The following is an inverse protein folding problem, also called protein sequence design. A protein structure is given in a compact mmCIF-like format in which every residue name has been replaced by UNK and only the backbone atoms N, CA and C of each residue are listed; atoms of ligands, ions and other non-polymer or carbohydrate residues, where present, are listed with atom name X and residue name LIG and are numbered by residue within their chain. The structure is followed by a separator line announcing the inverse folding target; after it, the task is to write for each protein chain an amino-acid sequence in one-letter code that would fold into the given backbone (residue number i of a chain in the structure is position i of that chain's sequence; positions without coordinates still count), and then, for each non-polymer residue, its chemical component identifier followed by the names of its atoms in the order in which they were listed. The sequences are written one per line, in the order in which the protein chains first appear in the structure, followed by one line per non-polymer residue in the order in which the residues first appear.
data_IF_918612709470
#
_entry.id   IF_918612709470
#
_cell.length_a   1.000
_cell.length_b   1.000
_cell.length_c   1.000
_cell.angle_alpha   90.00
_cell.angle_beta   90.00
_cell.angle_gamma   90.00
#
_symmetry.space_group_name_H-M   'P 1'
#
loop_
_entity.id
_entity.type
_entity.pdbx_description
1 polymer ?
#
# COMPACT_ATOMS: atom_id res chain seq x y z
N UNK A 1 5.80 -9.45 -3.04
CA UNK A 1 6.69 -10.53 -2.08
C UNK A 1 6.41 -11.07 -1.09
N UNK A 2 6.16 -12.41 -0.97
CA UNK A 2 5.87 -12.76 0.37
C UNK A 2 5.89 -11.44 1.97
N UNK A 3 4.98 -11.51 2.00
CA UNK A 3 4.86 -10.19 3.92
C UNK A 3 4.33 -10.57 4.38
N UNK A 4 3.87 -10.08 5.50
CA UNK A 4 2.69 -9.19 6.53
C UNK A 4 2.34 -8.75 5.79
N UNK A 5 0.54 -8.68 5.83
CA UNK A 5 -0.17 -7.44 5.46
C UNK A 5 -0.01 -6.75 5.87
N UNK A 6 -0.49 -5.21 5.30
CA UNK A 6 -0.34 -3.95 5.76
C UNK A 6 -1.98 -3.38 5.61
N UNK A 7 -2.00 -2.28 7.00
CA UNK A 7 -2.93 -1.37 6.82
C UNK A 7 -3.29 0.02 6.97
N UNK A 8 -3.93 0.64 7.30
CA UNK A 8 -3.97 2.76 7.63
C UNK A 8 -2.70 2.81 8.46
N UNK A 9 -2.37 3.86 8.33
CA UNK A 9 -1.13 4.08 8.95
C UNK A 9 0.28 3.37 8.47
N UNK A 10 0.18 2.53 7.35
CA UNK A 10 1.37 2.40 6.85
C UNK A 10 2.10 3.17 5.77
N UNK A 11 3.22 3.63 6.06
CA UNK A 11 3.86 4.29 5.48
C UNK A 11 4.54 3.85 4.20
N UNK A 12 4.38 4.44 3.12
CA UNK A 12 4.51 4.46 1.79
C UNK A 12 6.07 5.14 0.92
N UNK A 13 6.09 5.11 -0.05
CA UNK A 13 7.07 5.66 -0.79
C UNK A 13 7.00 5.39 -2.14
N UNK A 14 6.82 6.22 -2.81
CA UNK A 14 6.83 6.59 -4.25
C UNK A 14 8.17 7.13 -5.08
N UNK A 15 8.30 5.86 -6.33
CA UNK A 15 9.78 6.97 -6.40
C UNK A 15 10.07 6.15 -8.20
N UNK A 16 9.78 7.26 -9.26
CA UNK A 16 9.99 8.51 -9.00
C UNK A 16 9.09 9.07 -8.50
N UNK A 17 8.73 10.24 -7.97
CA UNK A 17 7.68 10.77 -7.09
C UNK A 17 6.97 11.73 -8.02
N UNK A 18 5.43 12.35 -7.40
CA UNK A 18 4.87 13.52 -8.31
C UNK A 18 5.90 14.52 -8.80
N UNK A 19 6.74 15.29 -8.06
CA UNK A 19 7.92 15.73 -9.14
C UNK A 19 9.52 15.37 -9.42
N UNK A 20 9.13 14.02 -9.31
CA UNK A 20 11.07 13.63 -10.07
C UNK A 20 11.51 12.87 -8.32
N UNK A 21 12.00 13.45 -7.85
CA UNK A 21 12.23 13.07 -6.41
C UNK A 21 11.13 12.10 -5.74
N UNK A 22 11.52 11.00 -4.52
CA UNK A 22 10.43 9.93 -4.13
C UNK A 22 9.73 10.82 -2.94
N UNK A 23 8.10 10.54 -2.96
CA UNK A 23 7.49 10.96 -2.40
C UNK A 23 6.81 9.69 -1.21
N UNK A 24 6.68 10.37 -0.12
CA UNK A 24 6.29 9.65 1.21
C UNK A 24 4.88 10.00 1.54
N UNK A 25 4.36 8.72 1.90
CA UNK A 25 2.53 9.07 2.37
C UNK A 25 2.88 7.67 3.33
N UNK A 26 0.98 7.87 3.83
CA UNK A 26 0.81 7.43 4.61
C UNK A 26 -0.99 6.65 3.87
N UNK A 27 -1.26 4.93 4.07
CA UNK A 27 -2.33 4.65 3.52
C UNK A 27 -3.36 5.56 4.75
N UNK A 28 -4.19 5.60 4.04
CA UNK A 28 -5.32 6.57 5.06
C UNK A 28 -6.57 6.13 5.00
N UNK A 29 -7.27 5.00 3.75
CA UNK A 29 -7.92 4.69 4.02
C UNK A 29 -8.25 3.42 3.37
N UNK A 30 -9.04 2.44 3.44
CA UNK A 30 -8.97 0.88 2.88
C UNK A 30 -10.87 0.96 2.99
N UNK A 31 -10.58 1.24 1.15
CA UNK A 31 -12.43 0.58 1.00
C UNK A 31 -12.89 -0.78 0.98
N UNK A 32 -14.35 -0.38 1.09
CA UNK A 32 -15.27 -1.66 1.19
C UNK A 32 -15.09 -2.29 -0.16
N UNK A 33 -15.07 -3.69 -0.15
CA UNK A 33 -15.24 -4.59 1.08
C UNK A 33 -14.05 -4.51 1.81
N UNK A 34 -13.73 -4.59 3.19
CA UNK A 34 -12.88 -5.00 3.90
C UNK A 34 -12.82 -6.19 4.95
N UNK A 35 -11.70 -6.78 4.86
CA UNK A 35 -11.79 -8.35 5.69
C UNK A 35 -10.32 -7.28 7.03
N UNK A 36 -10.69 -7.93 8.15
CA UNK A 36 -9.75 -7.23 9.21
C UNK A 36 -8.73 -8.36 9.64
N UNK A 37 -7.78 -8.03 10.35
CA UNK A 37 -6.59 -8.39 11.12
C UNK A 37 -6.42 -7.61 12.31
N UNK A 38 -6.60 -8.38 13.66
CA UNK A 38 -5.99 -7.68 14.68
C UNK A 38 -6.80 -5.99 14.75
N UNK A 39 -8.35 -6.42 14.71
CA UNK A 39 -9.33 -5.36 14.68
C UNK A 39 -9.01 -4.16 13.16
N UNK A 40 -8.12 -3.96 12.62
CA UNK A 40 -7.45 -3.46 11.25
C UNK A 40 -7.80 -4.18 10.12
N UNK A 41 -8.57 -3.10 9.17
CA UNK A 41 -9.06 -3.17 7.74
C UNK A 41 -8.08 -3.48 7.20
N UNK A 42 -7.33 -4.43 6.13
CA UNK A 42 -6.02 -5.02 5.46
C UNK A 42 -6.44 -3.77 4.48
N UNK A 43 -5.22 -3.52 3.95
CA UNK A 43 -5.19 -3.09 2.60
C UNK A 43 -5.05 -3.92 1.07
N UNK A 44 -6.03 -2.85 0.85
CA UNK A 44 -6.31 -3.74 -0.64
C UNK A 44 -5.42 -2.86 -2.00
N UNK A 45 -5.53 -3.14 -2.80
CA UNK A 45 -5.30 -2.74 -4.27
C UNK A 45 -6.20 -1.69 -4.56
N UNK A 46 -5.85 -0.02 -4.50
CA UNK A 46 -6.82 0.75 -4.45
C UNK A 46 -7.08 1.31 -3.56
N UNK A 47 -6.49 1.39 -2.19
CA UNK A 47 -6.66 1.95 -1.03
C UNK A 47 -6.11 3.13 -0.98
N UNK A 48 -6.41 3.89 -0.81
CA UNK A 48 -5.97 5.89 -0.77
C UNK A 48 -5.15 5.77 0.36
N UNK A 49 -3.94 6.52 -0.27
CA UNK A 49 -2.52 7.17 0.20
C UNK A 49 -3.11 8.38 0.75
N UNK A 50 -2.37 9.13 1.51
CA UNK A 50 -2.19 10.88 1.45
C UNK A 50 -0.39 10.69 1.43
N UNK A 51 -0.44 10.98 0.29
CA UNK A 51 1.11 11.39 -0.13
C UNK A 51 1.24 13.08 0.13
N UNK A 52 2.82 13.05 0.09
CA UNK A 52 3.20 14.24 0.85
C UNK A 52 4.49 14.47 -0.49
N UNK A 53 4.17 15.34 -1.54
CA UNK A 53 5.35 15.52 -2.17
C UNK A 53 6.40 16.43 -1.75
N UNK A 54 7.66 15.50 -2.11
CA UNK A 54 9.06 15.83 -1.14
C UNK A 54 9.25 16.92 -1.92
N UNK A 55 8.99 17.88 -2.96
CA UNK A 55 9.67 19.05 -3.41
C UNK A 55 8.77 20.13 -2.86
N UNK A 56 7.84 20.27 -2.99
CA UNK A 56 6.86 21.29 -2.54
C UNK A 56 6.77 20.88 -1.32
N UNK A 57 6.34 19.82 -0.40
CA UNK A 57 5.40 19.82 1.32
C UNK A 57 3.95 19.69 0.72
N UNK A 58 3.39 19.38 -0.38
CA UNK A 58 1.99 19.79 -0.63
C UNK A 58 1.55 18.50 -0.40
N UNK A 59 0.09 18.09 0.37
CA UNK A 59 -0.32 16.66 0.36
C UNK A 59 -1.23 16.87 -0.90
N UNK A 60 -1.04 15.07 -1.41
CA UNK A 60 -1.97 14.26 -2.81
C UNK A 60 -2.19 13.11 -2.08
N UNK A 61 -3.67 13.52 -2.64
CA UNK A 61 -4.39 11.95 -2.79
C UNK A 61 -3.81 10.51 -3.58
N UNK A 62 -3.29 9.59 -3.14
CA UNK A 62 -3.14 8.45 -4.98
C UNK A 62 -3.52 7.00 -4.39
N UNK A 63 -3.66 6.33 -5.16
CA UNK A 63 -4.99 4.87 -4.95
C UNK A 63 -3.52 4.21 -5.31
N UNK A 64 -3.40 2.96 -4.43
CA UNK A 64 -2.25 2.05 -4.93
C UNK A 64 -2.40 1.41 -5.81
N UNK A 65 -1.70 0.92 -6.95
CA UNK A 65 -1.88 0.51 -8.28
C UNK A 65 -2.52 -0.89 -7.76
N UNK A 66 -2.72 -1.41 -9.33
CA UNK A 66 -3.47 -3.16 -9.27
C UNK A 66 -2.84 -4.42 -8.96
N UNK A 67 -1.71 -4.05 -8.75
CA UNK A 67 -0.77 -5.27 -9.09
C UNK A 67 -0.06 -5.59 -7.41
N UNK A 68 -0.56 -6.45 -6.58
CA UNK A 68 0.31 -6.88 -5.82
C UNK A 68 0.08 -8.51 -5.21
N UNK A 69 -0.50 -9.19 -4.22
CA UNK A 69 -0.78 -10.26 -3.92
C UNK A 69 -1.69 -10.92 -4.79
N UNK A 70 -1.01 -12.26 -5.90
CA UNK A 70 -1.45 -12.77 -6.65
C UNK A 70 -2.59 -14.40 -6.19
N UNK A 71 -2.60 -14.58 -4.94
CA UNK A 71 -3.20 -15.53 -4.37
C UNK A 71 -4.12 -14.83 -3.37
N UNK A 72 -3.65 -13.93 -2.37
CA UNK A 72 -4.65 -13.50 -1.61
C UNK A 72 -5.81 -12.41 -2.36
N UNK A 73 -7.02 -12.34 -2.35
CA UNK A 73 -7.71 -10.85 -2.95
C UNK A 73 -9.31 -10.75 -1.81
N UNK A 74 -9.51 -9.80 -2.17
CA UNK A 74 -10.21 -9.21 -1.39
C UNK A 74 -11.28 -8.97 -2.38
N UNK A 75 -12.75 -9.39 -2.98
CA UNK A 75 -13.62 -8.91 -4.01
C UNK A 75 -12.96 -8.49 -4.92
N UNK A 76 -11.97 -9.51 -5.23
CA UNK A 76 -11.19 -9.21 -6.81
C UNK A 76 -9.74 -7.90 -6.73
N UNK A 77 -9.74 -7.70 -5.38
CA UNK A 77 -8.55 -6.46 -5.22
C UNK A 77 -7.32 -6.70 -4.02
N UNK A 78 -6.32 -6.93 -5.13
CA UNK A 78 -5.34 -7.76 -4.51
C UNK A 78 -4.58 -7.31 -3.01
N UNK A 79 -4.59 -8.35 -1.83
CA UNK A 79 -4.29 -7.98 -0.38
C UNK A 79 -2.51 -6.97 -0.95
N UNK A 80 -2.06 -5.89 0.13
CA UNK A 80 -0.92 -5.54 0.00
C UNK A 80 -0.23 -5.72 1.05
N UNK A 81 0.92 -6.20 0.72
CA UNK A 81 1.99 -6.60 2.08
C UNK A 81 3.20 -5.55 2.44
N UNK A 82 3.78 -5.53 3.03
CA UNK A 82 5.36 -4.91 3.52
C UNK A 82 6.26 -5.54 2.30
N UNK A 83 6.76 -4.78 1.64
CA UNK A 83 8.03 -5.08 1.26
C UNK A 83 7.61 -5.21 -0.03
N UNK A 84 6.11 -5.17 -0.44
CA UNK A 84 5.74 -5.08 -1.45
C UNK A 84 6.22 -3.52 -2.83
N UNK A 85 6.56 -4.01 -4.26
CA UNK A 85 6.93 -3.08 -5.20
C UNK A 85 5.80 -2.65 -6.40
N UNK A 86 4.74 -1.82 -5.93
CA UNK A 86 3.46 -1.90 -6.71
C UNK A 86 3.59 -0.87 -7.95
N UNK A 87 3.34 -0.95 -8.96
CA UNK A 87 3.24 0.24 -10.53
C UNK A 87 2.33 0.94 -10.00
N UNK A 88 2.75 2.29 -9.30
CA UNK A 88 1.41 3.31 -9.12
C UNK A 88 1.71 4.38 -9.98
N UNK A 89 1.19 4.64 -11.32
CA UNK A 89 1.54 6.10 -11.69
C UNK A 89 1.93 7.03 -10.45
N UNK A 90 2.97 8.20 -10.66
CA UNK A 90 4.00 8.07 -12.49
C UNK A 90 5.51 7.17 -11.67
N UNK A 91 4.78 6.38 -10.57
CA UNK A 91 5.87 5.85 -10.12
C UNK A 91 6.37 4.33 -9.85
N UNK A 92 6.95 3.57 -9.10
CA UNK A 92 6.79 2.66 -8.30
C UNK A 92 6.63 2.52 -6.39
N UNK A 93 4.77 2.08 -6.41
CA UNK A 93 4.98 2.79 -4.86
C UNK A 93 5.53 0.85 -3.75
N UNK A 94 7.10 1.50 -3.15
CA UNK A 94 7.34 0.66 -2.25
C UNK A 94 6.48 0.72 -0.50
N UNK A 95 5.90 -0.52 -0.42
CA UNK A 95 5.06 -0.89 1.01
C UNK A 95 6.14 -0.89 2.06
N UNK A 96 6.32 -0.03 3.17
CA UNK A 96 7.29 0.19 3.80
C UNK A 96 6.80 -0.83 5.92
N UNK A 97 5.71 -0.56 6.04
CA UNK A 97 5.07 -0.67 7.25
C UNK A 97 4.65 0.38 8.14
N UNK A 98 4.22 0.05 9.22
CA UNK A 98 4.29 -1.07 10.08
C UNK A 98 3.75 -2.20 9.82
N UNK A 99 3.96 -3.79 9.76
CA UNK A 99 2.21 -4.75 9.45
C UNK A 99 1.46 -4.23 9.89
N UNK A 100 -0.23 -4.62 9.77
CA UNK A 100 -1.32 -4.73 10.41
C UNK A 100 -0.96 -6.45 11.86
N UNK A 101 -0.51 -6.77 10.88
CA UNK A 101 -1.02 -8.96 11.91
C UNK A 101 0.95 -9.18 11.23
N UNK A 102 1.78 -9.07 12.42
CA UNK A 102 3.49 -9.60 11.90
C UNK A 102 2.94 -11.16 11.80
N UNK A 103 1.87 -11.65 12.90
CA UNK A 103 1.90 -12.71 13.10
C UNK A 103 1.47 -13.82 11.56
N UNK A 104 0.67 -13.15 10.60
CA UNK A 104 0.60 -13.86 9.52
C UNK A 104 1.55 -13.21 8.22
N UNK A 105 1.99 -14.32 7.66
CA UNK A 105 2.51 -13.72 6.42
C UNK A 105 1.80 -14.53 4.56
N UNK A 106 1.44 -13.75 3.79
CA UNK A 106 1.25 -14.34 2.70
C UNK A 106 2.08 -14.44 1.96
N UNK A 107 2.34 -15.74 1.49
CA UNK A 107 3.36 -16.54 0.98
C UNK A 107 3.61 -16.31 -0.61
N UNK A 108 2.27 -15.85 -1.26
CA UNK A 108 2.10 -15.99 -2.51
C UNK A 108 2.84 -14.41 -3.58
N UNK A 109 3.64 -15.07 -4.57
CA UNK A 109 4.07 -13.98 -5.70
C UNK A 109 3.22 -12.72 -5.32
N UNK A 110 4.14 -11.61 -5.94
CA UNK A 110 3.70 -10.33 -6.27
C UNK A 110 2.67 -11.09 -7.51
#
# INVERSE_FOLDING_TARGET
MPGPPVSIGCAVMLSPGAAGPPDMGLIVTVFPPVITANGLPLATTGSLCQMINSLSGIPYPLLIGPIASTGVTVSGRSLVRMGDLIPTPPGIMTILGPPAAPFINDQWPP
#
